data_IF_488659208362
#
_entry.id   IF_488659208362
#
_cell.length_a   1.000
_cell.length_b   1.000
_cell.length_c   1.000
_cell.angle_alpha   90.00
_cell.angle_beta   90.00
_cell.angle_gamma   90.00
#
_symmetry.space_group_name_H-M   'P 1'
#
loop_
_entity.id
_entity.type
_entity.pdbx_description
1 polymer ?
#
# COMPACT_ATOMS: atom_id res chain seq x y z
N UNK A 1 8.50 -0.48 24.75
CA UNK A 1 7.37 -1.54 23.85
C UNK A 1 6.03 -0.73 24.85
N UNK A 2 4.75 -0.81 24.64
CA UNK A 2 3.89 -0.32 25.75
C UNK A 2 3.44 -1.54 26.14
N UNK A 3 3.25 -1.49 27.71
CA UNK A 3 3.37 -2.70 28.33
C UNK A 3 1.68 -3.35 27.93
N UNK A 4 0.87 -2.79 27.48
CA UNK A 4 -0.45 -4.07 27.45
C UNK A 4 -1.07 -3.47 26.50
N UNK A 5 -1.80 -2.93 25.47
CA UNK A 5 -3.36 -2.28 25.01
C UNK A 5 -4.18 -2.93 25.91
N UNK A 6 -5.11 -2.28 26.43
CA UNK A 6 -6.34 -2.07 27.56
C UNK A 6 -7.17 -3.00 27.08
N UNK A 7 -7.50 -2.92 25.64
CA UNK A 7 -8.73 -3.98 24.68
C UNK A 7 -7.76 -4.41 23.76
N UNK A 8 -8.37 -5.89 23.31
CA UNK A 8 -8.11 -6.55 22.54
C UNK A 8 -9.03 -5.83 20.88
N UNK A 9 -9.47 -5.07 20.92
CA UNK A 9 -10.20 -4.20 19.77
C UNK A 9 -8.87 -3.11 19.47
N UNK A 10 -9.00 -3.08 18.04
CA UNK A 10 -8.35 -2.33 16.97
C UNK A 10 -7.87 -0.58 17.25
N UNK A 11 -7.30 -0.63 17.57
CA UNK A 11 -6.82 1.33 17.94
C UNK A 11 -7.44 2.00 17.02
N UNK A 12 -7.40 1.93 15.86
CA UNK A 12 -7.94 2.59 14.62
C UNK A 12 -9.37 3.03 14.55
N UNK A 13 -10.06 1.69 14.71
CA UNK A 13 -11.53 1.67 13.82
C UNK A 13 -12.04 1.33 15.93
N UNK A 14 -11.56 0.53 16.57
CA UNK A 14 -12.44 0.22 17.95
C UNK A 14 -13.28 -0.95 17.85
N UNK A 15 -13.92 -1.68 16.41
CA UNK A 15 -14.89 -2.06 15.94
C UNK A 15 -14.50 -3.57 15.98
N UNK A 16 -13.64 -3.93 15.86
CA UNK A 16 -12.99 -5.48 16.13
C UNK A 16 -11.85 -5.78 16.40
N UNK A 17 -11.69 -6.97 17.33
CA UNK A 17 -10.28 -7.48 17.62
C UNK A 17 -9.31 -6.95 16.58
N UNK A 18 -8.35 -6.64 16.89
CA UNK A 18 -6.75 -6.27 16.44
C UNK A 18 -5.99 -8.02 15.81
N UNK A 19 -6.80 -8.41 14.98
CA UNK A 19 -6.47 -9.52 14.45
C UNK A 19 -5.24 -9.74 12.81
N UNK A 20 -4.53 -10.37 12.90
CA UNK A 20 -3.33 -10.22 12.03
C UNK A 20 -4.31 -9.79 10.52
N UNK A 21 -5.75 -10.52 10.08
CA UNK A 21 -6.09 -9.94 9.28
C UNK A 21 -6.60 -8.35 9.67
N UNK A 22 -7.05 -7.95 10.18
CA UNK A 22 -7.62 -6.84 10.95
C UNK A 22 -6.96 -6.01 10.66
N UNK A 23 -5.60 -6.08 11.64
CA UNK A 23 -4.04 -5.26 11.50
C UNK A 23 -4.15 -4.70 10.08
N UNK A 24 -4.04 -5.79 8.86
CA UNK A 24 -3.39 -5.76 7.63
C UNK A 24 -4.33 -4.52 6.65
N UNK A 25 -5.50 -5.19 6.84
CA UNK A 25 -6.69 -5.79 5.66
C UNK A 25 -8.01 -5.32 6.07
N UNK A 26 -8.84 -5.49 6.87
CA UNK A 26 -10.09 -6.18 6.99
C UNK A 26 -10.87 -4.71 7.56
N UNK A 27 -9.06 -3.74 8.59
CA UNK A 27 -10.00 -2.67 9.17
C UNK A 27 -10.63 -1.81 8.61
N UNK A 28 -12.32 -1.29 8.40
CA UNK A 28 -12.62 -0.41 8.08
C UNK A 28 -11.98 1.03 7.50
N UNK A 29 -11.18 1.20 7.99
CA UNK A 29 -10.07 2.57 7.94
C UNK A 29 -9.27 2.59 6.93
N UNK A 30 -8.50 0.86 6.55
CA UNK A 30 -7.51 0.23 6.39
C UNK A 30 -8.01 -0.36 4.72
N UNK A 31 -9.01 -0.92 4.50
CA UNK A 31 -9.56 -1.71 3.74
C UNK A 31 -10.09 -0.34 2.50
N UNK A 32 -10.05 1.01 2.59
CA UNK A 32 -10.37 1.42 1.26
C UNK A 32 -9.01 2.20 0.81
N UNK A 33 -7.78 2.38 1.33
CA UNK A 33 -6.71 2.27 0.83
C UNK A 33 -6.50 1.40 -0.14
N UNK A 34 -6.27 0.01 0.74
CA UNK A 34 -6.19 -1.58 -0.51
C UNK A 34 -6.98 -1.31 -2.06
N UNK A 35 -8.47 -1.39 -1.67
CA UNK A 35 -9.25 -1.19 -2.75
C UNK A 35 -9.14 -0.19 -4.05
N UNK A 36 -8.24 1.11 -3.14
CA UNK A 36 -8.02 1.92 -4.07
C UNK A 36 -6.87 1.83 -5.13
N UNK A 37 -6.00 1.14 -4.35
CA UNK A 37 -4.10 0.65 -5.14
C UNK A 37 -4.61 -0.69 -6.02
N UNK A 38 -5.53 -1.31 -5.44
CA UNK A 38 -5.86 -2.61 -6.45
C UNK A 38 -6.38 -2.38 -7.66
N UNK A 39 -7.38 -1.28 -7.52
CA UNK A 39 -8.22 -0.88 -8.92
C UNK A 39 -6.88 0.12 -9.91
N UNK A 40 -6.56 0.64 -9.14
CA UNK A 40 -5.53 1.89 -9.33
C UNK A 40 -4.41 0.81 -10.21
N UNK A 41 -3.57 -0.01 -9.66
CA UNK A 41 -2.19 -0.29 -9.64
C UNK A 41 -1.95 -2.06 -10.43
N UNK A 42 -3.07 -2.44 -9.40
CA UNK A 42 -2.79 -4.21 -9.30
C UNK A 42 -3.76 -5.04 -10.44
N UNK A 43 -4.86 -5.24 -10.60
CA UNK A 43 -5.95 -5.28 -11.39
C UNK A 43 -7.19 -4.63 -11.40
N UNK A 44 -7.32 -3.49 -12.31
CA UNK A 44 -8.51 -2.71 -12.76
C UNK A 44 -9.70 -3.54 -12.94
N UNK A 45 -9.72 -4.93 -12.76
CA UNK A 45 -10.96 -5.52 -13.38
C UNK A 45 -11.62 -6.13 -11.90
N UNK A 46 -10.97 -5.69 -10.93
CA UNK A 46 -11.93 -5.73 -9.61
C UNK A 46 -12.06 -4.98 -9.05
N UNK A 47 -12.89 -4.71 -9.07
CA UNK A 47 -13.52 -3.29 -8.49
C UNK A 47 -14.16 -3.42 -6.94
N UNK A 48 -13.82 -4.76 -6.14
CA UNK A 48 -14.04 -4.71 -4.48
C UNK A 48 -13.19 -5.53 -4.28
N UNK A 49 -12.21 -5.51 -4.18
CA UNK A 49 -10.69 -6.24 -3.21
C UNK A 49 -11.53 -6.47 -1.82
N UNK A 50 -11.18 -8.07 -0.98
CA UNK A 50 -11.94 -8.64 -0.02
C UNK A 50 -10.05 -9.00 0.79
N UNK A 51 -10.60 -8.59 1.76
CA UNK A 51 -9.19 -8.95 2.70
C UNK A 51 -8.10 -9.88 2.36
N UNK A 52 -9.41 -11.31 1.85
CA UNK A 52 -8.81 -12.50 1.60
C UNK A 52 -7.41 -12.72 -0.09
N UNK A 53 -7.80 -12.10 -1.03
CA UNK A 53 -7.80 -11.52 -2.25
C UNK A 53 -6.42 -10.52 -1.95
N UNK A 54 -6.42 -9.95 -0.90
CA UNK A 54 -5.12 -9.45 -0.89
C UNK A 54 -4.11 -10.32 -0.02
N UNK A 55 -4.61 -11.04 0.89
CA UNK A 55 -3.33 -12.50 1.60
C UNK A 55 -3.17 -12.90 0.62
N UNK A 56 -3.72 -13.41 -0.05
CA UNK A 56 -3.60 -14.40 -1.56
C UNK A 56 -2.32 -14.07 -2.01
N UNK A 57 -2.91 -12.97 -2.37
CA UNK A 57 -1.48 -12.29 -3.64
C UNK A 57 -0.45 -12.03 -2.62
N UNK A 58 -0.37 -11.63 -1.41
CA UNK A 58 0.77 -11.31 -0.26
C UNK A 58 1.35 -12.67 -0.09
N UNK A 59 0.61 -13.96 -0.14
CA UNK A 59 1.39 -15.34 -0.11
C UNK A 59 1.90 -15.92 -1.11
N UNK A 60 1.03 -15.33 -2.12
CA UNK A 60 1.55 -16.25 -3.62
C UNK A 60 2.30 -15.35 -4.63
N UNK A 61 2.42 -13.60 -4.60
CA UNK A 61 3.33 -13.26 -5.00
C UNK A 61 5.10 -13.63 -5.18
N UNK A 62 5.24 -14.06 -6.29
CA UNK A 62 6.41 -14.92 -6.70
C UNK A 62 6.49 -16.25 -6.84
N UNK A 63 5.61 -17.20 -6.35
CA UNK A 63 5.39 -18.11 -6.88
C UNK A 63 6.05 -18.81 -8.57
N UNK A 64 5.63 -18.23 -9.09
CA UNK A 64 4.71 -18.33 -10.49
C UNK A 64 5.92 -17.47 -11.80
N UNK A 65 6.76 -16.56 -11.20
CA UNK A 65 7.25 -15.38 -12.29
C UNK A 65 6.53 -14.80 -12.61
N UNK A 66 5.01 -14.49 -12.98
CA UNK A 66 5.12 -13.86 -13.71
C UNK A 66 4.12 -12.85 -13.54
N UNK A 67 4.11 -12.44 -11.92
CA UNK A 67 3.64 -11.06 -11.35
C UNK A 67 4.66 -9.83 -11.76
N UNK A 68 3.90 -9.01 -12.58
CA UNK A 68 4.95 -7.49 -12.87
C UNK A 68 5.69 -6.60 -11.67
N UNK A 69 6.69 -6.33 -11.79
CA UNK A 69 7.24 -5.38 -10.83
C UNK A 69 6.98 -4.19 -10.24
N UNK A 70 5.30 -3.66 -11.11
CA UNK A 70 4.42 -2.83 -10.85
C UNK A 70 3.24 -3.02 -9.88
N UNK A 71 2.76 -4.14 -10.02
CA UNK A 71 1.66 -4.82 -8.59
C UNK A 71 2.58 -4.91 -7.04
N UNK A 72 3.94 -5.45 -7.58
CA UNK A 72 5.20 -5.61 -6.19
C UNK A 72 4.82 -3.95 -5.89
N UNK A 73 5.64 -3.48 -6.72
CA UNK A 73 5.93 -2.12 -6.09
C UNK A 73 4.43 -1.31 -5.28
N UNK A 74 3.41 -1.68 -5.77
CA UNK A 74 2.03 -0.71 -5.40
C UNK A 74 1.53 -1.78 -4.09
N UNK A 75 1.82 -2.71 -3.37
CA UNK A 75 1.84 -3.47 -2.42
C UNK A 75 2.80 -3.29 -1.60
N UNK A 76 3.71 -3.11 -1.89
CA UNK A 76 5.21 -2.09 -0.97
C UNK A 76 4.87 -1.21 -0.64
N UNK A 77 4.15 -0.03 -1.54
CA UNK A 77 4.11 1.59 -1.53
C UNK A 77 2.93 1.46 -0.47
N UNK A 78 1.95 0.37 -0.08
CA UNK A 78 0.92 0.23 0.42
C UNK A 78 1.13 -0.08 1.92
N UNK A 79 1.97 -1.29 1.56
CA UNK A 79 2.46 -1.73 3.49
C UNK A 79 2.72 -0.57 3.91
N UNK A 80 3.95 0.19 3.76
CA UNK A 80 4.78 0.72 4.43
C UNK A 80 3.84 2.46 4.99
N UNK A 81 3.18 3.02 4.35
CA UNK A 81 2.10 4.15 4.34
C UNK A 81 1.03 3.53 5.68
N UNK A 82 0.18 2.48 5.59
CA UNK A 82 -0.15 2.07 6.70
C UNK A 82 0.59 1.61 7.97
N UNK A 83 1.26 0.69 7.71
CA UNK A 83 2.26 0.56 9.08
C UNK A 83 2.57 1.84 9.76
N UNK A 84 3.65 2.80 8.96
CA UNK A 84 3.98 4.03 9.71
C UNK A 84 3.12 4.79 10.29
N UNK A 85 2.22 5.12 9.33
CA UNK A 85 0.69 5.59 10.08
C UNK A 85 -0.15 5.12 11.45
N UNK A 86 -0.07 3.84 11.14
CA UNK A 86 -0.34 2.71 12.51
C UNK A 86 0.33 3.04 13.22
N UNK A 87 1.30 2.93 13.59
CA UNK A 87 2.37 3.20 14.57
C UNK A 87 2.67 4.45 15.21
N UNK A 88 2.21 5.37 13.94
CA UNK A 88 2.38 6.86 14.53
C UNK A 88 0.80 7.25 15.17
N UNK A 89 0.14 6.40 14.88
CA UNK A 89 -1.09 6.64 15.68
C UNK A 89 -1.00 6.24 17.45
N UNK A 90 -0.19 4.94 17.46
CA UNK A 90 -0.82 4.59 18.80
C UNK A 90 0.90 4.88 19.73
N UNK A 91 2.01 5.49 19.40
CA UNK A 91 3.28 5.85 19.77
C UNK A 91 3.46 7.70 19.50
N UNK A 92 2.55 8.36 19.12
CA UNK A 92 2.94 9.54 18.27
C UNK A 92 0.91 10.40 18.73
N UNK A 93 0.67 9.69 18.71
CA UNK A 93 -0.68 10.16 18.91
C UNK A 93 -1.27 11.53 17.50
N UNK A 94 -0.63 11.04 16.51
CA UNK A 94 -1.00 11.60 15.04
C UNK A 94 -2.29 10.74 14.36
N UNK A 95 -3.51 11.08 14.89
CA UNK A 95 -4.82 10.51 13.80
C UNK A 95 -4.63 9.47 12.33
N UNK A 96 -5.28 8.78 12.45
CA UNK A 96 -5.21 7.48 11.22
C UNK A 96 -6.09 8.27 10.50
N UNK A 97 -5.60 8.79 9.27
CA UNK A 97 -6.76 9.12 8.16
C UNK A 97 -6.86 8.50 6.87
N UNK A 98 -7.47 7.60 6.49
CA UNK A 98 -7.55 7.15 5.55
C UNK A 98 -7.04 8.12 4.16
N UNK A 99 -7.53 9.31 3.78
CA UNK A 99 -7.39 9.91 2.65
C UNK A 99 -5.86 10.39 2.77
N UNK A 100 -5.10 10.94 3.64
CA UNK A 100 -3.73 10.77 4.05
C UNK A 100 -2.60 10.05 3.84
N UNK A 101 -3.65 8.73 4.23
CA UNK A 101 -2.77 7.61 3.64
C UNK A 101 -2.51 7.35 2.17
N UNK A 102 -4.15 7.67 1.53
CA UNK A 102 -4.04 7.16 0.40
C UNK A 102 -2.67 7.98 -0.24
N UNK A 103 -2.69 9.57 -0.11
CA UNK A 103 -1.87 10.25 -0.41
C UNK A 103 -0.24 9.94 -0.84
N UNK A 104 -0.16 9.27 0.74
CA UNK A 104 1.20 8.86 1.39
C UNK A 104 1.75 7.79 0.39
N UNK A 105 0.50 6.46 0.23
CA UNK A 105 0.71 5.60 -0.79
C UNK A 105 1.28 6.37 -2.46
N UNK A 106 0.18 7.01 -2.94
CA UNK A 106 0.60 7.15 -4.14
C UNK A 106 1.87 8.14 -4.59
N UNK A 107 2.18 8.69 -3.51
CA UNK A 107 3.42 9.55 -3.47
C UNK A 107 4.81 8.42 -3.38
N UNK A 108 4.80 7.32 -2.62
CA UNK A 108 5.11 6.55 -2.52
C UNK A 108 5.43 5.49 -3.72
N UNK A 109 4.51 4.69 -4.44
CA UNK A 109 4.26 4.62 -5.57
C UNK A 109 5.23 5.08 -6.73
N UNK A 110 4.52 6.59 -7.01
CA UNK A 110 5.84 6.99 -7.79
C UNK A 110 6.44 7.10 -8.04
N UNK A 111 7.35 7.19 -6.51
CA UNK A 111 9.26 7.10 -5.95
C UNK A 111 9.54 5.89 -6.29
N UNK A 112 8.84 5.05 -5.65
CA UNK A 112 9.48 3.96 -6.32
C UNK A 112 9.42 3.11 -7.75
N UNK A 113 8.45 3.49 -8.65
CA UNK A 113 8.50 3.55 -9.64
C UNK A 113 9.58 4.23 -10.58
N UNK A 114 9.81 5.16 -10.44
CA UNK A 114 10.84 6.32 -10.55
C UNK A 114 12.22 5.38 -10.35
N UNK A 115 12.42 5.05 -8.94
CA UNK A 115 13.88 4.02 -8.85
C UNK A 115 13.92 3.50 -9.55
N UNK A 116 12.60 2.75 -9.83
CA UNK A 116 12.85 1.32 -10.68
C UNK A 116 13.05 1.49 -12.34
N UNK A 117 12.73 2.69 -12.92
CA UNK A 117 13.08 2.87 -13.71
C UNK A 117 14.61 3.56 -14.39
N UNK A 118 15.21 4.16 -13.04
CA UNK A 118 16.51 4.76 -12.74
C UNK A 118 17.66 3.49 -12.74
N UNK A 119 17.03 2.40 -11.93
CA UNK A 119 17.88 1.13 -12.28
C UNK A 119 17.98 0.44 -13.53
N UNK A 120 16.77 0.46 -14.23
CA UNK A 120 16.93 0.01 -15.48
C UNK A 120 17.41 0.85 -16.99
N UNK A 121 17.70 2.02 -16.39
CA UNK A 121 18.89 2.94 -17.38
C UNK A 121 17.48 3.78 -18.28
N UNK A 122 16.63 3.91 -17.65
CA UNK A 122 15.45 4.07 -18.45
C UNK A 122 15.39 5.83 -18.28
N UNK A 123 15.76 6.71 -19.27
CA UNK A 123 16.05 8.28 -18.72
C UNK A 123 14.23 8.63 -18.38
N UNK A 124 14.10 9.56 -17.15
CA UNK A 124 13.63 10.46 -16.69
C UNK A 124 12.90 11.97 -17.79
N UNK A 125 13.38 11.69 -18.73
CA UNK A 125 13.10 12.68 -19.92
C UNK A 125 13.31 12.42 -21.05
N UNK A 126 11.88 12.72 -22.16
CA UNK A 126 12.35 12.33 -23.72
C UNK A 126 13.29 12.90 -24.16
N UNK A 127 13.97 11.61 -24.88
CA UNK A 127 15.32 12.39 -25.72
C UNK A 127 15.04 13.96 -26.43
N UNK A 128 16.20 14.86 -25.61
CA UNK A 128 15.79 16.05 -26.74
C UNK A 128 15.46 15.50 -28.35
N UNK A 129 14.35 16.21 -28.76
CA UNK A 129 13.71 16.12 -30.02
C UNK A 129 15.28 16.79 -30.56
N UNK A 130 16.46 16.02 -31.25
CA UNK A 130 17.03 16.32 -32.35
C UNK A 130 16.14 16.91 -33.18
N UNK A 131 15.94 18.55 -33.44
CA UNK A 131 15.59 19.37 -34.65
C UNK A 131 16.40 18.98 -35.78
N UNK A 132 16.01 18.23 -36.80
CA UNK A 132 17.01 17.89 -37.66
C UNK A 132 16.19 19.06 -38.73
N UNK A 133 17.27 20.17 -38.97
CA UNK A 133 17.40 21.01 -39.88
C UNK A 133 17.50 20.10 -41.51
#
# INVERSE_FOLDING_TARGET
MPASFPTDLCAICSLSPDSLDHFLFSCPKKLPIWQSVWSEHVDPSVTAVSSSIIQLALTTLGVDGSFKVLPLLAIAATLEPIWSSHWAFIFQDVPFNTASVKHLVSTKFLKLQQETFLKEGIPHSPPPLLSLN
#
